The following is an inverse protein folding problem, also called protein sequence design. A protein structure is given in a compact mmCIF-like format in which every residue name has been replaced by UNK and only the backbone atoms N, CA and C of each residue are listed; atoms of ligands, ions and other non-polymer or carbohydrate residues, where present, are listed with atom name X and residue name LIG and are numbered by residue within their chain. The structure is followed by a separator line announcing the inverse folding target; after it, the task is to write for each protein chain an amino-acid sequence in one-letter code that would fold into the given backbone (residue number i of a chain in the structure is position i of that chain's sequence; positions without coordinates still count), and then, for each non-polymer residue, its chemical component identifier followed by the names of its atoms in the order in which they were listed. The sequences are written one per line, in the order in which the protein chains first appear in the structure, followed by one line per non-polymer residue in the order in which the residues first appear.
data_IF_326744955394
#
_entry.id   IF_326744955394
#
_cell.length_a   1.000
_cell.length_b   1.000
_cell.length_c   1.000
_cell.angle_alpha   90.00
_cell.angle_beta   90.00
_cell.angle_gamma   90.00
#
_symmetry.space_group_name_H-M   'P 1'
#
loop_
_entity.id
_entity.type
_entity.pdbx_description
1 polymer ?
#
# COMPACT_ATOMS: atom_id res chain seq x y z
N UNK A 1 6.95 -1.51 -2.43
CA UNK A 1 7.92 -1.96 -3.72
C UNK A 1 6.77 -1.28 -5.25
N UNK A 2 7.33 -1.11 -6.47
CA UNK A 2 6.74 -0.67 -7.25
C UNK A 2 7.43 -1.04 -8.58
N UNK A 3 7.25 -2.11 -9.49
CA UNK A 3 7.73 -2.19 -10.96
C UNK A 3 7.01 -2.41 -12.03
N UNK A 4 7.47 -1.02 -12.88
CA UNK A 4 7.14 -0.54 -13.95
C UNK A 4 7.59 -1.41 -15.68
N UNK A 5 8.64 -1.99 -15.13
CA UNK A 5 9.01 -3.08 -16.50
C UNK A 5 9.97 -4.37 -15.48
N UNK A 6 10.08 -5.69 -16.57
CA UNK A 6 11.00 -6.70 -15.84
C UNK A 6 12.50 -6.31 -15.03
N UNK A 7 13.06 -5.23 -15.67
CA UNK A 7 14.08 -4.46 -15.70
C UNK A 7 14.00 -3.11 -15.30
N UNK A 8 12.79 -3.02 -14.40
CA UNK A 8 12.91 -1.76 -12.89
C UNK A 8 12.08 -1.76 -12.40
N UNK A 9 12.35 -1.88 -11.10
CA UNK A 9 11.70 -1.83 -10.31
C UNK A 9 12.42 -1.05 -8.85
N UNK A 10 11.33 -0.86 -8.23
CA UNK A 10 11.60 0.44 -7.00
C UNK A 10 11.32 -0.55 -5.77
N UNK A 11 11.82 -0.68 -4.49
CA UNK A 11 11.84 -1.36 -3.41
C UNK A 11 12.31 0.19 -2.42
N UNK A 12 11.28 0.36 -1.45
CA UNK A 12 11.64 1.29 -0.43
C UNK A 12 11.12 0.66 1.27
N UNK A 13 11.90 1.03 1.64
CA UNK A 13 12.31 0.41 3.18
C UNK A 13 12.59 1.85 3.84
N UNK A 14 12.60 1.41 5.36
CA UNK A 14 12.96 1.79 6.92
C UNK A 14 14.13 1.51 6.53
N UNK A 15 15.49 2.45 6.51
CA UNK A 15 16.88 2.34 6.71
C UNK A 15 17.15 0.83 8.04
N UNK A 16 17.38 -0.03 8.35
CA UNK A 16 17.50 -0.66 9.23
C UNK A 16 19.08 -0.57 10.44
N UNK A 17 18.84 1.13 10.94
CA UNK A 17 19.42 0.76 11.89
C UNK A 17 18.71 0.44 12.97
N UNK A 18 18.34 -0.69 13.15
CA UNK A 18 18.16 -0.53 14.49
C UNK A 18 18.82 0.07 15.43
N UNK A 19 17.91 0.57 16.26
CA UNK A 19 18.21 1.37 17.52
C UNK A 19 19.48 1.21 18.10
N UNK A 20 20.49 2.28 17.42
CA UNK A 20 21.71 2.09 18.05
C UNK A 20 21.28 2.79 19.38
N UNK A 21 22.00 2.36 20.40
CA UNK A 21 21.82 2.66 21.64
C UNK A 21 21.17 4.79 22.08
N UNK A 22 20.76 5.22 20.81
CA UNK A 22 20.99 6.79 20.72
C UNK A 22 19.30 6.84 19.92
N UNK A 23 18.58 5.74 19.72
CA UNK A 23 16.78 6.07 19.39
C UNK A 23 17.12 6.66 17.87
N UNK A 24 18.34 6.56 17.22
CA UNK A 24 17.92 7.02 15.91
C UNK A 24 16.94 6.37 14.77
N UNK A 25 15.87 7.26 14.19
CA UNK A 25 15.13 6.27 13.17
C UNK A 25 16.00 5.96 11.98
N UNK A 26 16.60 4.88 11.56
CA UNK A 26 16.81 5.08 10.26
C UNK A 26 16.59 6.08 8.89
N UNK A 27 17.51 6.35 7.95
CA UNK A 27 17.11 7.10 7.33
C UNK A 27 15.97 6.59 6.08
N UNK A 28 15.09 6.82 5.47
CA UNK A 28 14.47 5.96 4.09
C UNK A 28 15.19 6.19 2.81
N UNK A 29 15.14 4.27 2.87
CA UNK A 29 16.22 4.10 1.61
C UNK A 29 15.46 3.34 0.37
N UNK A 30 15.77 3.29 -1.05
CA UNK A 30 15.22 3.11 -1.49
C UNK A 30 16.65 2.33 -2.62
N UNK A 31 15.93 0.69 -3.19
CA UNK A 31 17.06 0.03 -4.08
C UNK A 31 16.12 0.13 -5.36
N UNK A 32 16.97 0.07 -6.30
CA UNK A 32 16.29 -0.42 -7.91
C UNK A 32 16.61 -1.73 -8.20
N UNK A 33 15.93 -2.25 -9.32
CA UNK A 33 16.00 -3.46 -9.89
C UNK A 33 16.73 -3.08 -11.01
N UNK A 34 17.48 -3.99 -12.15
CA UNK A 34 18.10 -3.57 -13.05
C UNK A 34 17.54 -4.68 -14.45
N UNK A 35 17.15 -5.82 -13.47
CA UNK A 35 16.90 -7.27 -14.33
C UNK A 35 17.44 -8.37 -13.68
N UNK A 36 18.74 -7.85 -13.12
CA UNK A 36 19.46 -9.13 -12.91
C UNK A 36 20.11 -8.41 -11.15
N UNK A 37 19.90 -7.68 -10.85
CA UNK A 37 20.54 -7.56 -9.06
C UNK A 37 19.74 -6.21 -8.55
N UNK A 38 19.73 -6.10 -7.71
CA UNK A 38 18.99 -5.04 -6.94
C UNK A 38 20.46 -3.92 -6.56
N UNK A 39 20.20 -2.40 -6.64
CA UNK A 39 21.43 -1.57 -6.65
C UNK A 39 21.89 -1.69 -5.28
N UNK A 40 22.72 -0.85 -4.45
CA UNK A 40 23.32 -0.60 -3.25
C UNK A 40 22.25 0.50 -2.86
N UNK A 41 21.74 0.52 -1.57
CA UNK A 41 20.52 1.47 -1.32
C UNK A 41 20.82 2.79 -1.44
N UNK A 42 20.16 3.56 -2.04
CA UNK A 42 20.15 5.33 -1.87
C UNK A 42 18.95 6.03 -1.15
N UNK A 43 19.71 7.03 -0.20
CA UNK A 43 18.64 7.93 0.98
C UNK A 43 18.10 8.58 -0.15
N UNK A 44 16.38 8.49 0.27
CA UNK A 44 15.67 9.59 -0.14
C UNK A 44 14.96 10.46 0.64
N UNK A 45 15.01 9.89 2.07
CA UNK A 45 14.67 10.81 3.24
C UNK A 45 15.88 10.95 3.98
N UNK A 46 16.31 12.04 4.61
CA UNK A 46 17.36 12.30 5.80
C UNK A 46 17.14 11.63 7.04
N UNK A 47 17.77 11.25 7.53
CA UNK A 47 16.62 10.30 9.26
C UNK A 47 16.26 11.53 9.54
N UNK A 48 14.75 11.29 10.08
CA UNK A 48 14.00 12.54 10.98
C UNK A 48 14.35 12.69 12.07
N UNK A 49 15.42 14.06 11.89
CA UNK A 49 15.27 14.41 13.77
C UNK A 49 13.86 13.88 14.23
N UNK A 50 14.62 13.06 15.13
CA UNK A 50 13.45 12.21 16.42
C UNK A 50 12.23 12.72 16.31
N UNK A 51 11.60 12.62 15.53
CA UNK A 51 9.69 12.69 15.51
C UNK A 51 9.22 11.91 16.89
N UNK A 52 8.96 12.64 18.11
CA UNK A 52 8.35 11.77 18.92
C UNK A 52 7.88 10.62 18.19
N UNK A 53 8.95 9.33 19.38
CA UNK A 53 8.11 8.00 19.23
C UNK A 53 8.98 6.84 18.54
N UNK A 54 9.83 7.15 17.59
CA UNK A 54 10.75 5.87 17.62
C UNK A 54 9.87 4.97 16.79
N UNK A 55 8.55 5.15 16.00
CA UNK A 55 8.05 4.31 15.39
C UNK A 55 8.95 3.99 13.87
N UNK A 56 8.90 2.85 13.35
CA UNK A 56 9.07 2.60 12.08
C UNK A 56 8.42 3.41 11.10
N UNK A 57 8.70 4.52 10.52
CA UNK A 57 8.07 4.63 9.20
C UNK A 57 8.01 3.95 7.78
N UNK A 58 6.75 3.94 7.62
CA UNK A 58 6.40 2.41 6.71
C UNK A 58 6.15 3.63 5.51
N UNK A 59 7.42 3.64 4.00
CA UNK A 59 6.84 4.75 3.05
C UNK A 59 6.07 3.38 2.08
N UNK A 60 4.90 4.41 1.20
CA UNK A 60 4.89 3.61 -0.28
C UNK A 60 5.47 4.19 -1.42
N UNK A 61 5.59 3.72 -2.27
CA UNK A 61 6.28 3.57 -3.37
C UNK A 61 5.16 3.82 -4.61
N UNK A 62 4.83 4.46 -5.49
CA UNK A 62 4.54 4.19 -6.63
C UNK A 62 5.20 4.67 -8.01
N UNK A 63 5.42 4.50 -8.90
CA UNK A 63 6.26 4.37 -10.47
C UNK A 63 5.61 4.06 -11.52
N UNK A 64 5.56 5.21 -12.30
CA UNK A 64 4.78 5.05 -13.52
C UNK A 64 6.12 5.11 -14.80
N UNK A 65 5.71 4.83 -16.22
CA UNK A 65 6.56 4.76 -17.24
C UNK A 65 7.08 5.98 -17.63
N UNK A 66 8.25 6.41 -18.13
CA UNK A 66 9.07 7.25 -18.42
C UNK A 66 9.89 7.98 -17.24
N UNK A 67 10.66 7.42 -16.54
CA UNK A 67 10.44 7.02 -15.12
C UNK A 67 10.21 8.58 -14.13
N UNK A 68 8.72 8.46 -13.43
CA UNK A 68 8.53 8.97 -12.36
C UNK A 68 7.69 8.15 -11.65
N UNK A 69 8.76 8.54 -10.26
CA UNK A 69 8.14 7.92 -9.01
C UNK A 69 7.77 8.79 -7.75
N UNK A 70 7.45 8.19 -7.16
CA UNK A 70 6.54 9.23 -6.48
C UNK A 70 6.68 8.13 -4.71
N UNK A 71 7.33 8.57 -3.56
CA UNK A 71 7.18 7.89 -2.21
C UNK A 71 6.91 9.04 -1.53
N UNK A 72 5.65 8.29 -0.52
CA UNK A 72 4.93 9.32 0.65
C UNK A 72 4.98 7.83 1.93
N UNK A 73 5.74 8.87 2.99
CA UNK A 73 5.94 7.88 4.69
C UNK A 73 4.34 8.83 5.03
N UNK A 74 4.28 7.76 6.41
CA UNK A 74 3.32 8.07 7.01
C UNK A 74 3.53 9.44 7.94
N UNK A 75 4.56 10.14 7.85
CA UNK A 75 5.06 11.22 8.42
C UNK A 75 4.46 12.66 8.22
N UNK A 76 3.77 12.24 6.87
CA UNK A 76 3.47 13.36 5.89
C UNK A 76 4.39 13.81 5.09
N UNK A 77 5.29 13.50 4.40
CA UNK A 77 6.10 14.24 3.65
C UNK A 77 6.55 13.13 2.41
N UNK A 78 6.75 13.93 1.29
CA UNK A 78 6.71 13.13 0.12
C UNK A 78 7.62 13.29 -0.63
N UNK A 79 7.57 12.41 -1.61
CA UNK A 79 9.62 12.95 -2.53
C UNK A 79 8.88 12.66 -3.89
N UNK A 80 9.79 12.77 -4.50
CA UNK A 80 9.34 12.65 -6.09
C UNK A 80 10.83 12.61 -7.37
N UNK A 81 10.59 11.47 -7.65
CA UNK A 81 12.22 11.14 -8.43
C UNK A 81 11.98 9.83 -9.66
N UNK A 82 13.48 9.77 -9.98
CA UNK A 82 13.34 8.76 -11.85
C UNK A 82 13.72 7.28 -10.86
N UNK A 83 13.56 7.12 -9.59
CA UNK A 83 14.01 5.64 -9.06
C UNK A 83 15.26 5.88 -8.93
N UNK A 84 16.46 7.10 -9.21
CA UNK A 84 17.82 6.82 -8.79
C UNK A 84 18.00 8.31 -8.15
N UNK A 85 17.26 9.47 -8.56
CA UNK A 85 17.76 10.49 -7.92
C UNK A 85 16.31 11.12 -7.46
N UNK A 86 16.51 11.56 -6.34
CA UNK A 86 15.13 12.05 -5.44
C UNK A 86 15.20 13.69 -5.40
N UNK A 87 14.10 14.08 -5.54
CA UNK A 87 14.39 15.82 -5.23
C UNK A 87 13.66 15.39 -3.89
N UNK A 88 14.18 16.62 -2.96
CA UNK A 88 14.27 17.17 -1.73
C UNK A 88 12.62 16.73 -0.64
N UNK A 89 12.61 16.17 -0.02
CA UNK A 89 11.13 15.97 0.43
C UNK A 89 10.38 16.95 1.01
N UNK A 90 9.29 17.39 0.56
CA UNK A 90 8.01 18.77 0.55
C UNK A 90 7.06 17.79 1.62
N UNK A 91 6.53 18.67 2.72
CA UNK A 91 5.92 17.86 3.56
C UNK A 91 4.55 18.56 2.89
N UNK A 92 3.52 17.36 3.60
CA UNK A 92 2.21 17.54 2.80
C UNK A 92 1.20 18.50 3.63
N UNK A 93 0.82 19.60 3.19
CA UNK A 93 -0.04 20.61 3.83
C UNK A 93 -0.91 20.21 3.76
N UNK A 94 -2.04 20.22 4.91
CA UNK A 94 -1.68 20.72 6.13
C UNK A 94 -1.43 19.53 6.76
N UNK A 95 -0.14 18.87 7.62
CA UNK A 95 0.18 18.11 8.43
C UNK A 95 -0.69 17.50 9.42
N UNK A 96 -1.76 16.66 8.99
CA UNK A 96 -3.05 16.39 9.50
C UNK A 96 -2.62 16.16 11.26
N UNK A 97 -3.32 16.54 12.53
CA UNK A 97 -3.05 16.14 13.74
C UNK A 97 -2.93 15.22 13.73
N UNK A 98 -2.05 14.47 14.87
CA UNK A 98 -2.27 12.87 15.15
C UNK A 98 -3.39 12.60 15.82
N UNK A 99 -4.30 12.00 15.86
CA UNK A 99 -5.61 11.93 16.39
C UNK A 99 -5.45 10.45 17.00
N UNK A 100 -5.01 10.84 18.27
CA UNK A 100 -5.20 10.01 19.53
C UNK A 100 -6.07 8.93 19.66
N UNK A 101 -6.10 7.62 19.72
CA UNK A 101 -7.11 6.79 19.60
C UNK A 101 -8.21 6.79 20.84
N UNK A 102 -9.63 7.65 20.78
CA UNK A 102 -9.91 8.32 21.73
C UNK A 102 -10.64 6.62 22.89
N UNK A 103 -10.72 5.41 22.30
CA UNK A 103 -10.58 4.06 22.97
C UNK A 103 -9.98 3.51 23.56
N UNK A 104 -8.34 3.74 23.35
CA UNK A 104 -7.06 2.97 24.56
C UNK A 104 -6.74 4.32 24.52
N UNK A 105 -6.91 5.19 25.38
CA UNK A 105 -5.33 6.13 26.05
C UNK A 105 -4.40 6.00 26.73
N UNK A 106 -4.21 4.82 26.87
CA UNK A 106 -3.32 3.86 27.61
C UNK A 106 -2.21 3.45 26.73
N UNK A 107 -2.71 3.14 25.53
CA UNK A 107 -1.47 2.62 24.50
C UNK A 107 -0.78 4.00 24.01
N UNK A 108 0.58 4.37 24.79
CA UNK A 108 1.24 5.51 24.76
C UNK A 108 1.87 5.34 23.59
N UNK A 109 1.41 4.94 22.09
CA UNK A 109 1.93 4.89 20.74
C UNK A 109 0.93 5.72 20.18
N UNK A 110 1.09 6.85 20.06
CA UNK A 110 0.61 7.68 19.08
C UNK A 110 0.32 6.55 17.56
N UNK A 111 -0.33 6.24 16.89
CA UNK A 111 -0.44 5.29 16.15
C UNK A 111 0.70 5.61 15.08
N UNK A 112 1.61 4.83 14.25
CA UNK A 112 2.09 4.48 13.08
C UNK A 112 1.26 5.63 11.94
N UNK A 113 1.35 6.72 11.54
CA UNK A 113 0.62 6.99 10.35
C UNK A 113 1.10 6.35 8.71
N UNK A 114 -0.16 5.54 8.31
CA UNK A 114 -0.26 4.99 7.15
C UNK A 114 -0.34 5.94 6.05
N UNK A 115 0.24 6.19 5.05
CA UNK A 115 -0.11 6.83 3.43
C UNK A 115 0.36 5.57 2.30
N UNK A 116 -0.92 5.91 1.50
CA UNK A 116 -0.55 5.09 0.45
C UNK A 116 -0.89 6.11 -0.91
N UNK A 117 0.04 5.64 -1.60
CA UNK A 117 0.24 6.54 -2.90
C UNK A 117 0.02 5.71 -4.10
N UNK A 118 -0.76 5.98 -5.42
CA UNK A 118 -0.96 5.54 -6.66
C UNK A 118 -1.09 6.98 -7.58
N UNK A 119 0.02 6.80 -8.09
CA UNK A 119 0.02 7.87 -10.04
C UNK A 119 -0.76 6.83 -10.62
N UNK A 120 -1.82 7.51 -11.85
CA UNK A 120 -2.24 7.25 -12.79
C UNK A 120 -1.23 7.27 -14.02
N UNK A 121 -0.35 8.68 -14.14
CA UNK A 121 0.45 9.23 -15.04
C UNK A 121 1.59 9.89 -14.02
N UNK A 122 2.44 10.41 -14.62
CA UNK A 122 3.76 10.86 -14.23
C UNK A 122 2.87 12.87 -13.90
N UNK A 123 1.72 13.20 -14.11
CA UNK A 123 0.85 14.29 -14.02
C UNK A 123 -0.13 14.23 -13.11
N UNK A 124 -0.77 12.74 -12.87
CA UNK A 124 -1.34 12.84 -11.47
C UNK A 124 -0.75 11.77 -10.56
N UNK A 125 -1.30 12.02 -9.42
CA UNK A 125 -0.90 11.26 -8.28
C UNK A 125 -2.09 11.37 -7.63
N UNK A 126 -2.22 9.94 -6.34
CA UNK A 126 -3.12 10.36 -5.35
C UNK A 126 -2.55 9.59 -4.04
N UNK A 127 -2.24 10.38 -2.95
CA UNK A 127 -2.09 9.83 -1.62
C UNK A 127 -3.23 10.22 -0.74
N UNK A 128 -3.33 8.80 -0.34
CA UNK A 128 -4.47 8.37 1.00
C UNK A 128 -3.76 8.43 2.54
N UNK A 129 -4.26 9.06 3.56
CA UNK A 129 -3.06 8.82 4.70
C UNK A 129 -4.67 8.19 5.82
N UNK A 130 -4.32 7.21 6.86
CA UNK A 130 -5.20 6.76 7.65
C UNK A 130 -5.60 8.41 8.61
N UNK A 131 -5.09 9.33 8.55
CA UNK A 131 -5.96 10.78 9.15
C UNK A 131 -7.14 10.96 8.60
N UNK A 132 -7.54 10.14 7.36
CA UNK A 132 -8.95 10.54 6.59
C UNK A 132 -8.43 12.19 5.23
N UNK A 133 -7.41 11.80 4.89
CA UNK A 133 -6.72 13.03 4.04
C UNK A 133 -7.14 12.28 2.85
N UNK A 134 -6.84 12.60 1.49
CA UNK A 134 -6.69 12.70 0.11
C UNK A 134 -5.73 13.83 -0.34
N UNK A 135 -4.66 13.47 -0.69
CA UNK A 135 -3.83 14.50 -1.49
C UNK A 135 -3.80 14.04 -3.07
N UNK A 136 -3.90 15.12 -4.35
CA UNK A 136 -3.73 15.10 -5.21
C UNK A 136 -2.49 15.94 -5.67
N UNK A 137 -1.84 15.40 -6.47
CA UNK A 137 -0.71 15.65 -7.65
C UNK A 137 -0.91 15.63 -8.90
N UNK A 138 -1.41 17.52 -9.04
CA UNK A 138 -1.55 17.84 -10.30
C UNK A 138 -0.76 19.18 -10.66
N UNK A 139 -0.60 19.03 -12.04
CA UNK A 139 -0.09 20.36 -12.90
C UNK A 139 1.82 20.53 -12.13
N UNK A 140 2.70 19.50 -11.31
CA UNK A 140 3.56 19.76 -10.44
C UNK A 140 3.98 20.38 -9.42
N UNK A 141 2.46 19.90 -8.18
CA UNK A 141 2.35 20.48 -7.28
C UNK A 141 1.15 19.54 -6.45
N UNK A 142 1.01 19.19 -5.22
CA UNK A 142 0.18 18.79 -4.69
C UNK A 142 -0.72 19.92 -4.17
N UNK A 143 -1.90 19.54 -4.29
CA UNK A 143 -3.35 20.21 -4.25
C UNK A 143 -3.20 20.37 -2.54
N UNK A 144 -4.44 21.14 -1.74
CA UNK A 144 -5.07 21.17 -0.54
C UNK A 144 -6.09 19.92 -0.12
N UNK A 145 -5.44 19.24 0.51
CA UNK A 145 -6.00 17.98 0.84
C UNK A 145 -7.43 17.94 0.96
N UNK A 146 -8.09 16.82 0.26
CA UNK A 146 -9.45 16.64 1.00
C UNK A 146 -10.06 15.70 2.07
N UNK A 147 -10.51 15.90 2.87
CA UNK A 147 -11.02 15.26 4.25
C UNK A 147 -12.39 14.13 3.67
N UNK A 148 -11.77 13.02 3.75
CA UNK A 148 -12.83 11.90 3.73
C UNK A 148 -13.64 12.32 5.00
N UNK A 149 -15.21 12.56 5.30
CA UNK A 149 -16.37 12.21 5.85
C UNK A 149 -15.65 12.29 7.38
N UNK A 150 -14.66 13.39 8.10
CA UNK A 150 -15.20 13.89 9.21
C UNK A 150 -16.08 13.72 10.12
N UNK A 151 -17.36 13.62 9.34
CA UNK A 151 -19.14 13.89 10.10
C UNK A 151 -19.43 12.81 10.75
N UNK A 152 -20.38 13.19 11.45
CA UNK A 152 -21.43 12.09 12.05
C UNK A 152 -22.23 11.61 10.65
N UNK A 153 -22.73 11.26 9.67
CA UNK A 153 -23.06 11.06 8.64
C UNK A 153 -22.88 10.19 8.07
N UNK A 154 -24.09 9.35 7.56
CA UNK A 154 -23.59 7.46 6.95
C UNK A 154 -22.41 7.68 6.05
N UNK A 155 -21.37 8.87 5.71
CA UNK A 155 -20.37 8.62 4.70
C UNK A 155 -19.09 9.03 5.77
N UNK A 156 -19.56 9.19 7.09
CA UNK A 156 -18.31 9.21 8.02
C UNK A 156 -17.05 7.77 7.79
N UNK A 157 -16.34 7.98 8.18
CA UNK A 157 -15.68 6.72 8.04
C UNK A 157 -14.34 6.98 9.92
N UNK A 158 -15.40 5.78 9.86
CA UNK A 158 -14.48 5.63 11.72
C UNK A 158 -12.95 5.40 11.11
N UNK A 159 -12.20 6.03 11.66
CA UNK A 159 -10.67 6.39 11.18
C UNK A 159 -9.83 6.20 13.03
N UNK A 160 -8.69 4.78 12.57
CA UNK A 160 -7.97 4.46 13.36
C UNK A 160 -6.64 4.22 13.52
N UNK A 161 -6.30 4.73 14.43
CA UNK A 161 -3.89 5.46 13.53
C UNK A 161 -3.42 3.73 13.53
N UNK A 162 -4.39 2.63 13.56
CA UNK A 162 -3.63 1.52 13.43
C UNK A 162 -4.53 0.66 11.65
N UNK A 163 -5.33 1.81 11.00
CA UNK A 163 -5.59 1.21 9.72
C UNK A 163 -4.86 1.19 8.99
N UNK A 164 -4.74 -0.19 8.21
CA UNK A 164 -4.24 0.15 6.82
C UNK A 164 -5.16 0.74 5.75
N UNK A 165 -4.47 1.30 4.88
CA UNK A 165 -4.51 2.44 3.77
C UNK A 165 -3.90 1.34 2.55
N UNK A 166 -4.92 1.70 1.64
CA UNK A 166 -4.15 1.52 0.03
C UNK A 166 -4.80 2.12 -1.18
N UNK A 167 -4.54 2.41 -2.13
CA UNK A 167 -5.25 3.38 -2.99
C UNK A 167 -4.79 2.79 -4.51
N UNK A 168 -5.22 3.10 -5.48
CA UNK A 168 -5.12 2.54 -7.00
C UNK A 168 -5.57 3.51 -7.78
N UNK A 169 -5.41 3.92 -8.74
CA UNK A 169 -5.28 4.56 -9.71
C UNK A 169 -5.34 4.43 -11.04
N UNK A 170 -6.21 3.43 -12.22
CA UNK A 170 -6.32 3.60 -12.97
C UNK A 170 -5.93 4.54 -14.09
N UNK A 171 -6.77 5.34 -13.75
CA UNK A 171 -6.95 6.68 -14.80
C UNK A 171 -6.67 8.01 -13.60
N UNK A 172 -6.65 9.18 -14.10
CA UNK A 172 -6.79 10.10 -13.74
C UNK A 172 -8.38 10.92 -12.92
N UNK A 173 -9.29 9.55 -13.71
CA UNK A 173 -10.70 10.39 -13.31
C UNK A 173 -11.11 8.90 -12.77
N UNK A 174 -10.82 7.89 -11.90
CA UNK A 174 -10.75 6.49 -11.40
C UNK A 174 -9.73 6.13 -10.52
N UNK A 175 -10.58 6.51 -9.09
CA UNK A 175 -9.51 6.01 -8.16
C UNK A 175 -10.28 4.99 -7.13
N UNK A 176 -9.78 4.33 -6.30
CA UNK A 176 -10.19 3.51 -5.36
C UNK A 176 -9.18 3.40 -4.08
N UNK A 177 -9.74 3.67 -3.02
CA UNK A 177 -8.88 3.82 -1.84
C UNK A 177 -9.82 2.96 -0.62
N UNK A 178 -8.81 1.85 0.08
CA UNK A 178 -9.38 1.39 1.37
C UNK A 178 -8.89 2.35 2.30
N UNK A 179 -9.34 2.35 3.61
CA UNK A 179 -9.01 2.82 4.59
C UNK A 179 -9.54 2.64 5.81
N UNK A 180 -8.72 1.45 6.95
CA UNK A 180 -9.52 0.70 7.74
C UNK A 180 -10.85 0.34 7.19
N UNK A 181 -12.11 0.38 7.75
CA UNK A 181 -13.76 -0.76 7.51
C UNK A 181 -13.81 0.12 5.67
N UNK A 182 -13.27 0.64 5.19
CA UNK A 182 -14.19 1.74 4.05
C UNK A 182 -13.49 1.82 2.74
N UNK A 183 -13.88 1.54 2.14
CA UNK A 183 -13.79 1.98 0.43
C UNK A 183 -14.45 2.69 -0.71
N UNK A 184 -13.65 4.04 -0.76
CA UNK A 184 -14.08 5.04 -1.42
C UNK A 184 -13.43 4.82 -2.96
N UNK A 185 -14.34 5.61 -4.06
CA UNK A 185 -14.28 5.72 -5.01
C UNK A 185 -13.94 7.45 -5.27
N UNK A 186 -12.98 7.50 -6.13
CA UNK A 186 -12.45 9.03 -6.85
C UNK A 186 -13.60 8.71 -7.91
N UNK A 187 -13.89 10.00 -8.64
CA UNK A 187 -14.70 10.52 -9.71
C UNK A 187 -14.24 10.85 -10.60
N UNK A 188 -12.75 11.45 -10.29
CA UNK A 188 -12.15 12.98 -11.26
C UNK A 188 -12.46 14.15 -10.43
N UNK A 189 -13.83 14.48 -9.23
CA UNK A 189 -13.64 15.69 -8.69
C UNK A 189 -14.06 15.28 -7.26
N UNK A 190 -14.20 14.03 -6.80
CA UNK A 190 -15.25 13.69 -5.65
C UNK A 190 -14.69 12.62 -4.95
N UNK A 191 -14.22 12.45 -4.01
CA UNK A 191 -14.99 10.87 -3.05
C UNK A 191 -15.97 10.32 -2.72
N UNK A 192 -16.16 9.38 -3.09
CA UNK A 192 -17.34 8.69 -2.59
C UNK A 192 -17.51 7.48 -1.66
N UNK A 193 -18.20 7.33 -0.42
CA UNK A 193 -18.07 6.30 0.06
C UNK A 193 -18.95 4.76 -0.60
N UNK A 194 -18.29 3.61 -0.49
CA UNK A 194 -19.18 2.71 -1.08
C UNK A 194 -19.56 1.58 -0.15
N UNK A 195 -20.41 0.94 -0.39
CA UNK A 195 -20.70 -0.08 0.38
C UNK A 195 -20.37 -1.77 -0.03
N UNK A 196 -19.72 -2.41 0.90
CA UNK A 196 -19.64 -3.30 1.22
C UNK A 196 -20.32 -4.44 1.06
N UNK A 197 -20.62 -5.56 0.15
CA UNK A 197 -21.56 -6.27 0.46
C UNK A 197 -21.58 -7.86 1.97
N UNK A 198 -20.06 -7.49 2.69
CA UNK A 198 -19.75 -7.73 4.15
C UNK A 198 -19.43 -6.63 4.72
N UNK A 199 -19.20 -7.33 6.02
CA UNK A 199 -19.06 -5.86 7.56
C UNK A 199 -17.70 -6.22 7.52
N UNK A 200 -17.05 -5.52 7.52
CA UNK A 200 -15.53 -5.76 8.10
C UNK A 200 -15.63 -4.91 9.87
N UNK A 201 -15.08 -6.49 10.41
CA UNK A 201 -15.09 -5.99 11.90
C UNK A 201 -13.92 -4.99 12.43
N UNK A 202 -14.02 -4.29 13.15
CA UNK A 202 -12.73 -3.90 13.83
C UNK A 202 -12.08 -4.19 14.67
N UNK A 203 -10.84 -4.66 14.00
CA UNK A 203 -9.83 -5.36 14.76
C UNK A 203 -9.71 -5.03 16.18
N UNK A 204 -9.87 -6.72 16.88
CA UNK A 204 -9.58 -6.74 18.47
C UNK A 204 -7.80 -5.97 18.85
N UNK A 205 -8.10 -4.64 19.33
CA UNK A 205 -6.83 -3.67 19.50
C UNK A 205 -5.90 -4.54 20.51
N UNK A 206 -6.10 -5.90 21.26
CA UNK A 206 -5.54 -6.83 21.53
C UNK A 206 -4.74 -8.03 20.91
N UNK A 207 -5.26 -8.49 19.93
CA UNK A 207 -4.77 -9.18 19.10
C UNK A 207 -3.83 -8.02 17.95
N UNK A 208 -2.55 -8.58 17.88
CA UNK A 208 -1.51 -8.03 16.89
C UNK A 208 -1.27 -8.69 15.59
N UNK A 209 -2.58 -9.54 15.09
CA UNK A 209 -2.74 -10.09 14.44
C UNK A 209 -3.83 -9.15 13.50
N UNK A 210 -4.12 -8.39 12.66
CA UNK A 210 -4.68 -8.12 11.82
C UNK A 210 -5.62 -8.99 10.65
N UNK A 211 -5.33 -10.40 11.47
CA UNK A 211 -5.64 -11.62 10.56
C UNK A 211 -6.81 -11.80 10.30
N UNK A 212 -8.05 -11.38 10.78
CA UNK A 212 -9.26 -12.10 11.40
C UNK A 212 -10.33 -11.42 11.10
N UNK A 213 -10.37 -10.35 10.68
CA UNK A 213 -11.44 -9.30 10.60
C UNK A 213 -12.19 -8.96 9.59
N UNK A 214 -11.85 -9.46 7.92
CA UNK A 214 -12.51 -8.67 7.12
C UNK A 214 -12.14 -7.49 6.65
N UNK A 215 -11.27 -6.76 7.35
CA UNK A 215 -11.01 -5.25 6.88
C UNK A 215 -10.45 -5.02 5.69
N UNK A 216 -10.31 -4.28 4.75
CA UNK A 216 -9.48 -4.79 3.70
C UNK A 216 -7.82 -3.80 4.00
N UNK A 217 -6.82 -5.06 3.30
CA UNK A 217 -5.49 -4.54 3.95
C UNK A 217 -4.76 -4.15 2.52
N UNK A 218 -5.17 -4.10 1.26
CA UNK A 218 -4.77 -3.90 -0.08
C UNK A 218 -5.43 -4.09 -0.95
N UNK A 219 -5.21 -2.84 -2.02
CA UNK A 219 -6.62 -2.76 -3.03
C UNK A 219 -5.22 -2.63 -4.44
N UNK A 220 -5.81 -2.88 -5.61
CA UNK A 220 -4.99 -3.10 -6.92
C UNK A 220 -6.25 -3.66 -8.27
N UNK A 221 -6.43 -2.31 -8.97
CA UNK A 221 -7.61 -1.84 -10.16
C UNK A 221 -6.57 -1.97 -11.32
N UNK A 222 -6.79 -2.94 -12.02
CA UNK A 222 -6.13 -3.34 -13.52
C UNK A 222 -6.96 -1.63 -14.46
N UNK A 223 -8.22 -1.40 -14.06
CA UNK A 223 -8.91 -0.49 -14.75
C UNK A 223 -10.29 0.19 -14.26
N UNK A 224 -10.72 1.17 -14.35
CA UNK A 224 -11.53 1.72 -14.00
C UNK A 224 -12.41 0.80 -13.62
N UNK A 225 -12.83 -0.68 -13.87
CA UNK A 225 -14.06 -1.41 -13.75
C UNK A 225 -13.64 -2.80 -12.99
N UNK A 226 -12.39 -2.62 -13.49
CA UNK A 226 -11.51 -4.03 -12.60
C UNK A 226 -11.26 -3.50 -11.05
N UNK A 227 -11.26 -3.84 -9.88
CA UNK A 227 -10.67 -3.83 -8.68
C UNK A 227 -10.94 -5.26 -7.82
N UNK A 228 -9.60 -5.54 -7.20
CA UNK A 228 -9.56 -6.65 -5.95
C UNK A 228 -9.19 -6.07 -5.06
N UNK A 229 -9.69 -6.50 -4.04
CA UNK A 229 -9.33 -5.78 -2.56
C UNK A 229 -8.83 -7.30 -1.83
N UNK A 230 -7.41 -7.20 -0.75
CA UNK A 230 -7.43 -9.00 -0.17
C UNK A 230 -7.85 -7.74 1.21
N UNK A 231 -7.82 -9.04 2.35
CA UNK A 231 -7.97 -8.79 3.49
C UNK A 231 -7.68 -10.56 4.31
N UNK A 232 -7.01 -10.48 5.42
CA UNK A 232 -7.00 -11.59 5.65
C UNK A 232 -6.54 -12.76 5.08
N UNK A 233 -7.19 -13.83 5.06
CA UNK A 233 -7.43 -15.03 3.76
C UNK A 233 -8.60 -14.85 3.09
N UNK A 234 -8.66 -13.85 2.62
CA UNK A 234 -9.88 -13.57 1.25
C UNK A 234 -9.74 -12.45 0.42
N UNK A 235 -10.23 -12.39 -0.94
CA UNK A 235 -10.16 -11.15 -1.85
C UNK A 235 -11.87 -10.78 -2.17
N UNK A 236 -12.03 -9.70 -2.39
CA UNK A 236 -13.33 -9.33 -3.56
C UNK A 236 -13.24 -8.95 -4.47
N UNK A 237 -13.88 -8.88 -5.50
CA UNK A 237 -13.44 -8.05 -6.54
C UNK A 237 -14.21 -6.72 -7.09
N UNK A 238 -14.52 -6.48 -8.19
CA UNK A 238 -15.46 -5.77 -8.77
C UNK A 238 -15.05 -5.98 -10.32
N UNK A 239 -16.02 -6.55 -11.20
CA UNK A 239 -15.70 -6.74 -12.82
C UNK A 239 -16.84 -5.74 -13.65
N UNK A 240 -16.46 -4.80 -13.90
CA UNK A 240 -17.63 -4.20 -14.84
C UNK A 240 -18.85 -4.16 -14.25
N UNK A 241 -19.47 -4.47 -12.60
CA UNK A 241 -20.12 -4.47 -11.99
C UNK A 241 -20.01 -2.86 -10.98
N UNK A 242 -21.58 -2.18 -10.83
CA UNK A 242 -21.12 -1.57 -9.97
C UNK A 242 -20.78 -1.64 -8.32
N UNK A 243 -21.08 -3.39 -7.92
CA UNK A 243 -20.81 -3.45 -6.71
C UNK A 243 -19.72 -4.66 -6.60
N UNK A 244 -19.15 -4.63 -5.30
CA UNK A 244 -18.05 -6.00 -4.81
C UNK A 244 -18.27 -7.03 -4.80
N UNK A 245 -18.32 -8.20 -5.27
CA UNK A 245 -18.16 -9.38 -4.91
C UNK A 245 -18.68 -10.04 -3.52
N UNK A 246 -19.02 -10.58 -3.30
CA UNK A 246 -18.97 -11.62 -2.24
C UNK A 246 -17.70 -12.06 -1.55
N UNK A 247 -16.81 -11.88 -0.26
CA UNK A 247 -15.47 -12.01 0.03
C UNK A 247 -15.20 -13.93 -0.66
N UNK A 248 -14.32 -13.85 -1.01
CA UNK A 248 -13.69 -15.15 -1.62
C UNK A 248 -12.61 -15.42 -0.53
N UNK A 249 -12.77 -16.78 0.42
CA UNK A 249 -10.99 -16.93 1.02
C UNK A 249 -10.33 -18.08 -0.44
N UNK A 250 -9.42 -17.44 -0.64
CA UNK A 250 -8.18 -17.69 -1.76
C UNK A 250 -6.85 -17.93 -0.79
N UNK A 251 -6.23 -18.20 0.60
CA UNK A 251 -5.69 -18.21 1.35
C UNK A 251 -6.33 -18.52 2.62
N UNK A 252 -6.65 -19.52 3.44
CA UNK A 252 -7.29 -20.39 4.32
C UNK A 252 -6.16 -20.17 5.33
N UNK A 253 -5.10 -20.19 5.18
CA UNK A 253 -4.05 -20.46 6.32
C UNK A 253 -3.18 -18.81 6.19
N UNK A 254 -3.35 -17.78 5.62
CA UNK A 254 -2.60 -17.03 5.26
C UNK A 254 -3.08 -15.80 5.51
N UNK A 255 -2.21 -14.85 5.55
CA UNK A 255 -2.66 -13.09 5.68
C UNK A 255 -2.25 -12.76 4.74
N UNK A 256 -3.09 -12.39 3.63
CA UNK A 256 -2.82 -11.58 3.08
C UNK A 256 -2.31 -10.39 3.03
N UNK A 257 -1.68 -9.83 2.15
CA UNK A 257 -0.53 -8.18 2.84
C UNK A 257 -0.68 -7.53 1.08
N UNK A 258 -0.56 -7.52 0.54
CA UNK A 258 -0.45 -7.20 -0.44
C UNK A 258 -1.11 -7.75 -1.93
N UNK A 259 -1.60 -7.19 -3.13
CA UNK A 259 -2.05 -7.67 -4.04
C UNK A 259 -1.99 -6.37 -5.55
N UNK A 260 -1.60 -7.21 -6.77
CA UNK A 260 -1.15 -6.56 -7.75
C UNK A 260 -2.37 -7.00 -9.07
N UNK A 261 -2.76 -6.40 -9.65
CA UNK A 261 -3.02 -6.80 -11.21
C UNK A 261 -3.26 -5.85 -11.92
N UNK A 262 -1.52 -5.73 -12.57
CA UNK A 262 -1.18 -5.25 -14.31
C UNK A 262 -2.22 -5.72 -14.90
N UNK A 263 -3.62 -6.18 -15.28
CA UNK A 263 -4.23 -5.91 -15.99
C UNK A 263 -5.68 -7.21 -15.92
N UNK A 264 -6.88 -7.20 -16.75
CA UNK A 264 -8.20 -7.97 -16.14
C UNK A 264 -7.90 -8.98 -16.22
N UNK A 265 -7.20 -9.99 -16.80
CA UNK A 265 -7.19 -11.48 -16.57
C UNK A 265 -5.28 -11.55 -15.67
N UNK A 266 -5.07 -10.95 -15.04
CA UNK A 266 -4.35 -11.61 -13.84
C UNK A 266 -4.57 -10.31 -13.23
N UNK A 267 -3.48 -11.19 -11.76
CA UNK A 267 -3.55 -10.13 -10.78
C UNK A 267 -2.45 -12.05 -9.66
N UNK A 268 -1.77 -10.90 -8.83
CA UNK A 268 -1.00 -11.58 -8.01
C UNK A 268 -1.58 -11.02 -6.60
N UNK A 269 -1.83 -11.98 -5.63
CA UNK A 269 -1.50 -11.46 -4.10
C UNK A 269 -0.70 -12.37 -3.47
N UNK A 270 -0.26 -11.54 -2.04
CA UNK A 270 1.26 -12.42 -1.33
C UNK A 270 0.87 -12.08 0.18
N UNK A 271 1.18 -12.92 0.65
CA UNK A 271 0.84 -13.07 2.61
C UNK A 271 2.24 -13.05 3.22
N UNK A 272 1.70 -13.02 4.20
CA UNK A 272 2.81 -12.21 5.71
C UNK A 272 3.84 -13.49 5.57
N UNK A 273 3.38 -14.95 5.02
CA UNK A 273 4.19 -16.44 5.58
C UNK A 273 4.73 -16.64 3.94
N UNK A 274 5.26 -15.59 3.39
CA UNK A 274 6.05 -15.48 1.86
C UNK A 274 5.35 -16.75 0.97
N UNK A 275 4.03 -16.93 0.87
CA UNK A 275 3.04 -17.51 -0.35
C UNK A 275 2.32 -16.80 -1.37
N UNK A 276 2.27 -17.00 -2.60
CA UNK A 276 1.45 -16.54 -3.45
C UNK A 276 0.34 -17.24 -4.16
N UNK A 277 -0.63 -16.26 -4.28
CA UNK A 277 -1.68 -16.70 -5.04
C UNK A 277 -2.28 -15.91 -6.37
N UNK A 278 -1.73 -16.59 -7.71
CA UNK A 278 -2.21 -15.75 -8.76
C UNK A 278 -4.20 -15.98 -9.26
N UNK A 279 -4.51 -15.26 -10.27
CA UNK A 279 -5.49 -14.87 -10.54
C UNK A 279 -5.71 -15.31 -12.31
N UNK A 280 -6.16 -15.56 -12.97
CA UNK A 280 -6.19 -16.38 -14.27
C UNK A 280 -7.19 -15.36 -15.21
N UNK A 281 -8.42 -14.64 -14.68
CA UNK A 281 -8.67 -13.61 -15.30
C UNK A 281 -10.32 -14.22 -14.61
N UNK A 282 -10.45 -15.99 -14.01
CA UNK A 282 -11.58 -16.71 -13.71
C UNK A 282 -11.37 -16.99 -12.35
N UNK A 283 -10.16 -17.90 -11.84
CA UNK A 283 -10.22 -18.44 -10.91
C UNK A 283 -8.97 -18.03 -9.94
N UNK A 284 -8.55 -18.55 -8.87
CA UNK A 284 -7.65 -18.12 -8.00
C UNK A 284 -6.96 -19.38 -8.22
N UNK A 285 -5.65 -19.19 -7.88
CA UNK A 285 -5.35 -20.75 -8.24
C UNK A 285 -4.59 -21.27 -6.21
N UNK A 286 -4.50 -22.29 -5.95
CA UNK A 286 -3.80 -22.15 -5.20
C UNK A 286 -2.66 -21.86 -4.33
N UNK A 287 -2.47 -21.44 -2.87
CA UNK A 287 -1.44 -20.64 -2.42
C UNK A 287 0.03 -21.32 -2.57
N UNK A 288 1.02 -21.11 -3.28
CA UNK A 288 2.71 -21.36 -3.20
C UNK A 288 3.57 -20.65 -2.93
N UNK A 289 4.06 -21.30 -1.99
CA UNK A 289 5.23 -20.64 -1.19
C UNK A 289 6.66 -20.22 -1.83
N UNK A 290 7.38 -19.26 -1.91
CA UNK A 290 8.16 -18.35 -2.98
C UNK A 290 9.15 -17.88 -2.47
N UNK A 291 8.98 -17.06 -0.76
CA UNK A 291 10.13 -16.84 -0.03
C UNK A 291 9.44 -17.01 1.08
N UNK A 292 10.94 -17.36 1.93
CA UNK A 292 11.08 -17.30 3.34
C UNK A 292 9.94 -16.47 4.43
N UNK A 293 9.18 -16.98 5.61
CA UNK A 293 8.63 -16.30 6.21
C UNK A 293 9.70 -14.92 6.79
N UNK A 294 9.39 -14.03 7.01
CA UNK A 294 10.08 -13.29 7.55
C UNK A 294 10.81 -13.25 8.88
N UNK A 295 11.96 -13.05 9.04
CA UNK A 295 12.14 -13.77 10.71
C UNK A 295 11.99 -12.05 11.74
N UNK A 296 12.47 -11.33 11.10
CA UNK A 296 12.10 -9.84 11.53
C UNK A 296 10.43 -9.56 11.93
N UNK A 297 10.27 -10.02 13.48
CA UNK A 297 8.79 -9.03 14.01
C UNK A 297 8.90 -7.34 13.68
N UNK A 298 9.02 -6.75 13.17
CA UNK A 298 9.05 -5.40 12.60
C UNK A 298 7.76 -5.21 12.32
N UNK A 299 7.09 -6.52 11.98
CA UNK A 299 5.87 -6.55 11.42
C UNK A 299 5.53 -6.02 10.12
N UNK A 300 6.49 -6.14 9.47
CA UNK A 300 6.77 -5.62 7.80
C UNK A 300 6.03 -6.44 6.58
N UNK A 301 5.19 -6.25 6.43
CA UNK A 301 4.22 -7.50 5.26
C UNK A 301 5.50 -7.36 3.78
N UNK A 302 4.93 -8.19 3.16
CA UNK A 302 4.96 -9.12 2.00
C UNK A 302 4.31 -7.92 0.91
N UNK A 303 5.45 -7.69 0.03
CA UNK A 303 4.86 -6.38 -1.11
C UNK A 303 4.91 -6.89 -2.19
N UNK A 304 4.05 -7.25 -3.22
CA UNK A 304 4.06 -7.92 -4.39
C UNK A 304 3.80 -6.31 -5.35
N UNK A 305 4.47 -6.59 -6.57
CA UNK A 305 4.16 -5.81 -7.67
C UNK A 305 4.66 -6.24 -9.12
N UNK A 306 3.91 -6.32 -9.85
CA UNK A 306 3.64 -6.93 -11.65
C UNK A 306 3.51 -5.72 -12.31
N UNK A 307 4.67 -5.65 -13.47
CA UNK A 307 4.92 -4.97 -14.61
C UNK A 307 3.84 -5.49 -15.48
N UNK A 308 3.47 -6.58 -15.58
CA UNK A 308 2.69 -7.19 -16.41
C UNK A 308 2.09 -8.58 -15.74
N UNK A 309 1.40 -9.42 -16.75
CA UNK A 309 0.89 -10.71 -16.08
C UNK A 309 2.00 -11.73 -16.43
N UNK A 310 3.56 -11.13 -16.92
CA UNK A 310 4.75 -12.23 -17.65
C UNK A 310 5.60 -11.70 -16.49
N UNK A 311 5.35 -10.77 -15.71
CA UNK A 311 7.25 -10.32 -14.40
C UNK A 311 5.86 -9.81 -13.39
N UNK A 312 6.24 -10.53 -12.21
CA UNK A 312 5.85 -10.13 -10.75
C UNK A 312 7.61 -9.80 -10.06
N UNK A 313 6.93 -9.42 -9.16
CA UNK A 313 7.98 -9.30 -7.76
C UNK A 313 7.69 -9.51 -6.21
N UNK A 314 8.30 -10.25 -5.75
CA UNK A 314 7.40 -10.39 -4.21
C UNK A 314 8.44 -9.97 -3.23
N UNK A 315 8.76 -9.28 -2.51
CA UNK A 315 9.54 -9.22 -1.49
C UNK A 315 9.44 -9.01 0.02
N UNK A 316 9.96 -9.53 1.11
CA UNK A 316 9.74 -9.26 2.06
C UNK A 316 10.34 -8.43 3.14
N UNK A 317 10.06 -8.12 4.27
CA UNK A 317 10.71 -7.53 5.07
C UNK A 317 12.16 -7.55 5.11
N UNK A 318 13.04 -8.88 5.62
CA UNK A 318 13.89 -9.12 5.44
C UNK A 318 14.48 -8.80 4.03
N UNK A 319 14.11 -8.47 2.88
CA UNK A 319 14.95 -8.39 1.88
C UNK A 319 15.10 -9.57 1.07
N UNK A 320 14.10 -10.69 0.88
CA UNK A 320 13.97 -11.69 0.87
C UNK A 320 13.04 -11.58 -0.76
N UNK A 321 13.38 -12.00 -1.78
CA UNK A 321 12.54 -11.85 -2.90
C UNK A 321 12.95 -12.92 -3.98
N UNK A 322 11.50 -12.70 -4.48
CA UNK A 322 11.45 -14.13 -5.85
C UNK A 322 11.07 -13.36 -6.86
N UNK A 323 10.73 -13.46 -8.02
CA UNK A 323 10.61 -13.35 -9.64
C UNK A 323 9.12 -14.44 -10.04
N UNK A 324 8.30 -13.93 -10.81
CA UNK A 324 7.72 -14.56 -11.24
C UNK A 324 7.46 -14.15 -12.74
N UNK A 325 8.15 -14.82 -13.98
CA UNK A 325 8.31 -14.92 -15.34
C UNK A 325 6.94 -15.59 -15.77
N UNK A 326 6.10 -15.61 -15.48
CA UNK A 326 4.83 -16.10 -16.53
C UNK A 326 4.82 -17.35 -17.04
N UNK A 327 3.40 -18.02 -16.95
CA UNK A 327 3.70 -19.97 -17.42
C UNK A 327 4.71 -20.06 -18.88
N UNK A 328 5.76 -20.35 -18.53
CA UNK A 328 6.51 -20.56 -19.48
C UNK A 328 5.65 -21.83 -20.95
N UNK A 329 5.03 -21.13 -21.77
CA UNK A 329 4.40 -21.44 -22.81
C UNK A 329 5.48 -22.75 -23.41
N UNK A 330 5.38 -24.43 -22.98
CA UNK A 330 5.41 -25.27 -23.07
C UNK A 330 4.97 -25.86 -24.50
#
# INVERSE_FOLDING_TARGET
MSCISDTFCIATGGGANQSDATGTVGAGETRSWDGEAWSNPSVYFPAPTAGANGLPIMPTITCVSGPFCVIADGSGFVANGDGTNWIAPVPLKPAPPLTTNPTNPGSGHPGAREAAVSCATSKFCTIVDNSGNAYTWEHGSWLAPQAFGSGTGPDAVALYASDRVGVSCPTTSACTAVIGTAVLDWNGSTWSKESLPWTPTLADPSHRAASVSGNPTAISCATSTLCAIVNGSGTSYRNGAPTWSPLQTIDPAGMLDSISCPQVSFCMAADTDGFMVTWDGTTWAPPIKVIPVATDYTGIGTSVSCSSANFCMVINGDGDYATYSGPTDG
#
